data_IF_987226798565
#
_entry.id   IF_987226798565
#
_cell.length_a   1.000
_cell.length_b   1.000
_cell.length_c   1.000
_cell.angle_alpha   90.00
_cell.angle_beta   90.00
_cell.angle_gamma   90.00
#
_symmetry.space_group_name_H-M   'P 1'
#
loop_
_entity.id
_entity.type
_entity.pdbx_description
1 polymer ?
#
# COMPACT_ATOMS: atom_id res chain seq x y z
N UNK A 1 10.94 -12.85 -17.07
CA UNK A 1 10.83 -12.72 -15.77
C UNK A 1 11.84 -13.54 -15.04
N UNK A 2 13.02 -12.95 -14.26
CA UNK A 2 13.63 -13.78 -13.76
C UNK A 2 13.04 -14.67 -12.66
N UNK A 3 12.61 -15.37 -12.44
CA UNK A 3 11.94 -16.15 -11.49
C UNK A 3 13.31 -16.61 -10.40
N UNK A 4 13.35 -15.95 -9.34
CA UNK A 4 13.95 -16.51 -8.54
C UNK A 4 14.05 -17.83 -7.59
N UNK A 5 15.09 -18.48 -7.69
CA UNK A 5 15.71 -19.86 -7.13
C UNK A 5 15.57 -20.28 -5.66
N UNK A 6 15.91 -20.87 -5.06
CA UNK A 6 16.07 -21.07 -3.61
C UNK A 6 17.78 -20.78 -3.45
N UNK A 7 18.31 -21.32 -4.16
CA UNK A 7 20.04 -20.55 -3.94
C UNK A 7 20.49 -18.93 -3.97
N UNK A 8 19.65 -18.50 -4.57
CA UNK A 8 19.37 -17.15 -4.82
C UNK A 8 19.36 -16.33 -3.58
N UNK A 9 18.45 -16.97 -2.11
CA UNK A 9 18.39 -16.76 -1.24
C UNK A 9 18.61 -16.83 -0.13
N UNK A 10 18.99 -16.25 0.52
CA UNK A 10 19.38 -16.73 2.28
C UNK A 10 18.81 -15.75 3.48
N UNK A 11 18.69 -16.79 4.55
CA UNK A 11 18.24 -16.07 5.84
C UNK A 11 18.89 -15.06 6.01
N UNK A 12 18.35 -13.82 6.62
CA UNK A 12 18.48 -12.74 6.86
C UNK A 12 18.95 -11.78 5.90
N UNK A 13 18.34 -12.03 4.53
CA UNK A 13 18.50 -11.63 2.87
C UNK A 13 17.52 -10.19 3.62
N UNK A 14 18.28 -9.12 3.39
CA UNK A 14 16.97 -8.32 2.93
C UNK A 14 16.87 -7.84 2.09
N UNK A 15 15.74 -7.18 1.57
CA UNK A 15 15.02 -6.58 0.14
C UNK A 15 14.99 -4.94 0.50
N UNK A 16 15.39 -5.04 -0.60
CA UNK A 16 15.51 -3.04 -1.14
C UNK A 16 14.08 -2.15 -0.67
N UNK A 17 14.30 -1.56 0.10
CA UNK A 17 12.90 -0.84 0.22
C UNK A 17 12.53 -0.02 -0.85
N UNK A 18 11.25 -0.01 -0.76
CA UNK A 18 10.01 0.53 -1.11
C UNK A 18 9.57 1.99 -0.95
N UNK A 19 10.26 2.86 -1.38
CA UNK A 19 9.38 4.29 -1.18
C UNK A 19 8.44 4.78 -2.10
N UNK A 20 7.12 4.88 -1.95
CA UNK A 20 6.09 5.75 -2.81
C UNK A 20 6.06 6.37 -2.18
N UNK A 21 6.10 7.90 -3.06
CA UNK A 21 4.93 8.87 -2.34
C UNK A 21 3.53 8.79 -2.17
N UNK A 22 3.09 9.11 -1.06
CA UNK A 22 1.79 9.43 -0.74
C UNK A 22 1.31 10.64 -0.60
N UNK A 23 0.71 10.13 -1.17
CA UNK A 23 -0.62 11.89 -1.75
C UNK A 23 -2.39 11.90 -1.50
N UNK A 24 -3.09 12.48 -1.11
CA UNK A 24 -4.16 12.72 -0.84
C UNK A 24 -5.07 11.87 -2.71
N UNK A 25 -4.87 12.24 -3.83
CA UNK A 25 -4.96 11.92 -4.74
C UNK A 25 -5.11 10.21 -4.64
N UNK A 26 -3.78 9.61 -4.39
CA UNK A 26 -3.47 8.27 -4.09
C UNK A 26 -4.49 7.52 -3.55
N UNK A 27 -4.49 8.00 -2.01
CA UNK A 27 -5.43 7.62 -1.48
C UNK A 27 -6.66 7.79 -1.94
N UNK A 28 -7.52 8.88 -2.51
CA UNK A 28 -8.84 8.83 -2.58
C UNK A 28 -9.23 8.05 -4.00
N UNK A 29 -7.75 7.70 -5.05
CA UNK A 29 -7.91 7.08 -6.32
C UNK A 29 -8.13 5.44 -6.17
N UNK A 30 -7.41 5.09 -4.67
CA UNK A 30 -7.39 3.31 -4.50
C UNK A 30 -8.70 3.14 -3.81
N UNK A 31 -8.89 4.14 -2.92
CA UNK A 31 -10.18 3.69 -2.04
C UNK A 31 -11.19 3.63 -3.06
N UNK A 32 -11.42 4.50 -4.25
CA UNK A 32 -12.04 4.23 -5.27
C UNK A 32 -12.21 2.76 -5.66
N UNK A 33 -11.04 2.90 -6.28
CA UNK A 33 -10.70 1.41 -7.10
C UNK A 33 -10.80 0.15 -5.86
N UNK A 34 -10.58 0.04 -5.09
CA UNK A 34 -10.60 -1.02 -4.23
C UNK A 34 -12.32 -0.85 -3.72
N UNK A 35 -13.23 -0.41 -4.12
CA UNK A 35 -14.21 0.27 -3.64
C UNK A 35 -14.88 0.08 -2.38
N UNK A 36 -13.54 0.76 -2.14
CA UNK A 36 -13.79 1.20 0.16
C UNK A 36 -14.23 3.06 0.36
N UNK A 37 -15.33 2.58 0.35
CA UNK A 37 -16.31 4.04 0.27
C UNK A 37 -16.53 4.67 1.79
N UNK A 38 -15.20 4.35 2.17
CA UNK A 38 -15.51 5.06 4.21
C UNK A 38 -15.14 6.23 4.00
N UNK A 39 -15.68 6.90 4.51
CA UNK A 39 -15.32 8.25 4.48
C UNK A 39 -13.70 8.79 4.33
N UNK A 40 -13.52 8.14 5.40
CA UNK A 40 -12.15 8.53 6.03
C UNK A 40 -11.10 8.44 5.35
N UNK A 41 -11.38 7.54 3.81
CA UNK A 41 -10.34 7.85 2.43
C UNK A 41 -10.76 9.09 1.57
N UNK A 42 -11.47 9.45 1.65
CA UNK A 42 -12.04 11.06 0.67
C UNK A 42 -12.61 12.19 1.55
N UNK A 43 -13.14 12.25 2.60
CA UNK A 43 -13.43 13.28 3.81
C UNK A 43 -12.66 14.03 4.80
N UNK A 44 -11.73 14.99 4.27
CA UNK A 44 -10.72 15.19 5.62
C UNK A 44 -11.55 15.58 6.50
N UNK A 45 -12.71 16.37 6.35
CA UNK A 45 -13.15 16.95 7.83
C UNK A 45 -14.14 15.38 8.70
N UNK A 46 -14.61 14.19 7.83
CA UNK A 46 -15.19 13.28 8.39
C UNK A 46 -14.05 12.53 9.50
N UNK A 47 -13.10 12.48 8.61
CA UNK A 47 -11.69 11.34 8.84
C UNK A 47 -11.36 12.31 10.05
N UNK A 48 -11.54 13.73 10.69
CA UNK A 48 -11.15 14.47 11.39
C UNK A 48 -12.37 14.19 13.26
N UNK A 49 -13.23 14.09 12.18
CA UNK A 49 -14.56 13.83 13.61
C UNK A 49 -14.36 12.24 14.10
N UNK A 50 -13.92 11.84 13.21
CA UNK A 50 -14.16 10.48 13.55
C UNK A 50 -11.50 10.87 14.28
N UNK A 51 -11.36 11.22 14.90
CA UNK A 51 -10.34 11.48 15.45
C UNK A 51 -8.88 11.01 14.59
N UNK A 52 -9.05 11.26 13.26
CA UNK A 52 -7.79 11.01 12.85
C UNK A 52 -7.47 12.12 12.38
N UNK A 53 -6.08 12.68 11.99
CA UNK A 53 -4.92 13.81 11.38
C UNK A 53 -5.64 14.61 10.47
N UNK A 54 -5.63 13.38 8.89
CA UNK A 54 -6.32 13.92 8.04
C UNK A 54 -7.00 12.65 6.90
N UNK A 55 -7.35 12.17 6.44
CA UNK A 55 -7.70 10.85 5.48
C UNK A 55 -6.23 10.05 5.21
N UNK A 56 -6.60 9.06 4.90
CA UNK A 56 -5.21 8.31 5.43
C UNK A 56 -5.11 6.70 4.52
N UNK A 57 -4.53 5.94 3.91
CA UNK A 57 -4.42 4.60 2.92
C UNK A 57 -5.31 3.81 3.65
N UNK A 58 -6.62 3.52 3.12
CA UNK A 58 -7.13 2.09 3.26
C UNK A 58 -5.95 0.88 3.27
N UNK A 59 -6.72 -0.22 3.92
CA UNK A 59 -5.52 -1.52 4.09
C UNK A 59 -5.88 -2.50 3.01
N UNK A 60 -6.76 -2.11 2.14
CA UNK A 60 -6.97 -3.10 0.84
C UNK A 60 -5.35 -1.89 -0.34
N UNK A 61 -5.10 -1.33 -0.33
CA UNK A 61 -4.16 -0.33 -1.15
C UNK A 61 -2.75 -0.63 -0.26
N UNK A 62 -2.91 -0.65 0.67
CA UNK A 62 -1.48 -1.13 1.57
C UNK A 62 -0.79 -2.97 1.01
N UNK A 63 -1.81 -3.49 1.11
CA UNK A 63 -1.80 -4.80 1.19
C UNK A 63 -1.46 -5.12 -0.19
N UNK A 64 -2.17 -4.39 -1.31
CA UNK A 64 -1.67 -4.68 -2.54
C UNK A 64 -0.49 -4.46 -3.21
N UNK A 65 -0.21 -3.30 -2.66
CA UNK A 65 1.13 -2.94 -2.83
C UNK A 65 2.25 -3.56 -1.95
N UNK A 66 2.16 -4.26 -0.37
CA UNK A 66 3.26 -5.16 -0.41
C UNK A 66 3.20 -6.48 -0.97
N UNK A 67 1.40 -6.78 -1.72
CA UNK A 67 1.68 -7.68 -2.47
C UNK A 67 2.59 -7.40 -3.64
N UNK A 68 2.18 -6.77 -4.54
CA UNK A 68 3.37 -6.07 -5.59
C UNK A 68 4.64 -6.00 -4.92
N UNK A 69 4.91 -6.12 -4.18
CA UNK A 69 6.63 -5.66 -3.80
C UNK A 69 7.52 -7.11 -3.88
N UNK A 70 6.00 -7.85 -2.77
CA UNK A 70 6.98 -8.87 -2.59
C UNK A 70 6.69 -10.43 -3.95
N UNK A 71 6.02 -10.07 -4.66
CA UNK A 71 6.06 -10.80 -5.93
C UNK A 71 7.00 -10.48 -7.33
N UNK A 72 6.84 -9.03 -6.90
CA UNK A 72 7.99 -8.53 -7.82
C UNK A 72 9.20 -8.76 -7.49
N UNK A 73 9.63 -8.96 -6.49
CA UNK A 73 10.87 -9.23 -5.92
C UNK A 73 10.95 -11.45 -5.92
N UNK A 74 9.75 -11.93 -5.94
CA UNK A 74 10.08 -13.66 -5.90
C UNK A 74 9.95 -13.58 -8.02
N UNK A 75 9.68 -13.53 -8.57
CA UNK A 75 9.11 -13.51 -9.75
C UNK A 75 8.29 -14.23 -10.32
#
# INVERSE_FOLDING_TARGET
>A
MNSLHDTDVNVGDQLAPLVLPLSRSLIVATALASRDYQDVHHDPTLAQQKGSQDIFMNILTTNGLIGRYITDWAG
#
